data_IF_308624476217
#
_entry.id   IF_308624476217
#
_cell.length_a   1.000
_cell.length_b   1.000
_cell.length_c   1.000
_cell.angle_alpha   90.00
_cell.angle_beta   90.00
_cell.angle_gamma   90.00
#
_symmetry.space_group_name_H-M   'P 1'
#
loop_
_entity.id
_entity.type
_entity.pdbx_description
1 polymer ?
#
# COMPACT_ATOMS: atom_id res chain seq x y z
N UNK A 1 6.64 27.75 17.66
CA UNK A 1 6.16 26.98 16.62
C UNK A 1 5.80 28.23 15.05
N UNK A 2 6.24 27.58 14.23
CA UNK A 2 5.75 28.11 12.86
C UNK A 2 4.50 28.23 12.03
N UNK A 3 4.05 28.79 11.61
CA UNK A 3 2.68 29.12 10.73
C UNK A 3 2.67 28.66 9.32
N UNK A 4 1.91 27.46 8.76
CA UNK A 4 1.78 27.68 7.42
C UNK A 4 0.97 26.92 7.20
N UNK A 5 0.34 26.12 6.41
CA UNK A 5 -0.83 25.32 5.83
C UNK A 5 -0.87 24.30 6.94
N UNK A 6 -1.70 24.25 7.34
CA UNK A 6 -1.98 23.37 8.38
C UNK A 6 -2.08 21.64 8.12
N UNK A 7 -2.65 21.81 6.25
CA UNK A 7 -2.41 20.36 5.88
C UNK A 7 -1.09 19.59 5.81
N UNK A 8 0.05 20.58 5.61
CA UNK A 8 1.34 20.07 5.34
C UNK A 8 1.73 19.28 6.58
N UNK A 9 1.12 19.46 7.47
CA UNK A 9 1.62 18.06 8.58
C UNK A 9 1.38 17.23 8.51
N UNK A 10 -0.17 16.65 7.56
CA UNK A 10 -0.27 15.49 7.53
C UNK A 10 -0.31 14.73 5.71
N UNK A 11 -0.38 15.90 4.84
CA UNK A 11 -0.25 15.89 3.45
C UNK A 11 0.94 16.63 3.26
N UNK A 12 2.63 15.60 3.69
CA UNK A 12 3.29 16.45 3.12
C UNK A 12 3.86 17.48 1.51
N UNK A 13 4.18 18.55 1.81
CA UNK A 13 4.37 18.82 0.29
C UNK A 13 5.74 18.45 -0.53
N UNK A 14 6.37 17.29 0.02
CA UNK A 14 7.56 16.55 -0.35
C UNK A 14 8.55 16.93 0.67
N UNK A 15 9.90 16.09 0.37
CA UNK A 15 10.91 15.80 1.08
C UNK A 15 11.84 16.94 0.67
N UNK A 16 12.45 17.61 2.18
CA UNK A 16 13.73 18.23 1.94
C UNK A 16 14.86 17.70 1.32
N UNK A 17 15.22 19.23 0.47
CA UNK A 17 16.91 19.23 -0.56
C UNK A 17 17.51 18.33 0.32
N UNK A 18 18.26 17.15 0.42
CA UNK A 18 19.47 16.73 0.38
C UNK A 18 20.47 17.78 1.37
N UNK A 19 20.87 18.58 0.25
CA UNK A 19 22.16 20.26 0.65
C UNK A 19 21.47 20.73 1.23
N UNK A 20 19.57 21.11 1.90
CA UNK A 20 19.36 21.38 2.76
C UNK A 20 19.69 20.81 4.21
N UNK A 21 19.34 19.59 4.12
CA UNK A 21 19.37 19.06 5.22
C UNK A 21 20.56 18.72 5.67
N UNK A 22 22.02 19.07 4.57
CA UNK A 22 23.42 19.23 4.83
C UNK A 22 23.70 20.58 5.71
N UNK A 23 23.19 20.90 5.31
CA UNK A 23 23.66 22.44 5.39
C UNK A 23 23.10 22.94 7.05
N UNK A 24 21.58 22.61 7.27
CA UNK A 24 20.83 22.28 8.95
C UNK A 24 21.81 21.36 9.79
N UNK A 25 22.85 20.22 9.36
CA UNK A 25 23.31 19.67 10.07
C UNK A 25 24.94 20.45 10.48
N UNK A 26 24.99 20.92 9.25
CA UNK A 26 26.49 21.45 9.85
C UNK A 26 25.95 23.42 10.62
N UNK A 27 25.06 23.64 10.53
CA UNK A 27 24.52 24.53 11.65
C UNK A 27 24.44 24.24 12.97
N UNK A 28 23.71 22.62 13.05
CA UNK A 28 23.77 22.15 14.26
C UNK A 28 25.22 21.65 14.87
N UNK A 29 26.03 21.12 13.95
CA UNK A 29 27.67 20.72 14.54
C UNK A 29 27.71 22.14 14.68
N UNK A 30 27.85 23.52 14.18
CA UNK A 30 28.99 24.39 15.02
C UNK A 30 27.50 25.20 16.19
N UNK A 31 26.66 25.22 16.43
CA UNK A 31 25.77 25.41 17.60
C UNK A 31 26.28 24.60 18.39
N UNK A 32 26.59 23.01 18.39
CA UNK A 32 26.39 22.32 19.42
C UNK A 32 28.46 22.05 20.26
N UNK A 33 29.04 22.93 19.19
CA UNK A 33 30.68 23.78 19.52
C UNK A 33 30.70 24.46 20.63
N UNK A 34 29.91 25.01 20.46
CA UNK A 34 29.77 26.33 21.97
C UNK A 34 29.44 25.60 23.00
N UNK A 35 29.18 24.75 23.73
CA UNK A 35 28.42 24.30 24.69
C UNK A 35 29.04 22.76 24.88
N UNK A 36 28.23 21.71 26.04
CA UNK A 36 28.07 20.79 25.82
C UNK A 36 27.47 20.00 24.51
N UNK A 37 28.36 19.03 23.56
CA UNK A 37 28.12 19.02 22.54
C UNK A 37 27.09 17.63 22.57
N UNK A 38 27.07 17.15 23.23
CA UNK A 38 25.98 15.78 23.45
C UNK A 38 24.81 16.07 24.03
N UNK A 39 24.76 17.10 24.73
CA UNK A 39 23.27 17.63 25.13
C UNK A 39 22.80 18.76 24.29
N UNK A 40 23.06 19.79 23.16
CA UNK A 40 22.63 20.34 22.61
C UNK A 40 22.43 19.22 21.34
N UNK A 41 23.02 18.25 21.07
CA UNK A 41 22.77 17.31 19.78
C UNK A 41 21.49 16.24 20.43
N UNK A 42 21.50 16.38 21.89
CA UNK A 42 20.29 15.11 22.04
C UNK A 42 18.77 16.67 22.04
N UNK A 43 19.06 17.73 22.27
CA UNK A 43 18.21 18.65 22.11
C UNK A 43 17.33 19.03 20.93
N UNK A 44 18.14 18.84 19.95
CA UNK A 44 17.90 19.00 18.39
C UNK A 44 17.16 18.15 17.90
N UNK A 45 17.32 16.59 18.26
CA UNK A 45 17.30 15.23 17.81
C UNK A 45 15.87 14.93 18.36
N UNK A 46 15.60 14.82 20.14
CA UNK A 46 14.03 15.27 20.34
C UNK A 46 13.12 15.94 19.38
N UNK A 47 13.46 16.84 19.17
CA UNK A 47 12.65 18.14 18.36
C UNK A 47 12.55 17.09 16.71
N UNK A 48 13.58 16.55 16.15
CA UNK A 48 13.57 15.79 14.88
C UNK A 48 12.81 14.81 15.46
N UNK A 49 13.06 13.81 16.22
CA UNK A 49 12.06 12.64 16.47
C UNK A 49 10.53 13.14 16.78
N UNK A 50 10.20 14.06 17.50
CA UNK A 50 8.82 14.53 17.17
C UNK A 50 8.59 15.01 15.91
N UNK A 51 9.09 15.11 15.45
CA UNK A 51 8.72 15.73 13.83
C UNK A 51 8.59 14.76 12.91
N UNK A 52 9.62 13.42 13.37
CA UNK A 52 9.33 12.57 12.37
C UNK A 52 8.20 11.34 12.93
N UNK A 53 7.51 11.89 13.92
CA UNK A 53 6.88 10.67 14.95
C UNK A 53 7.32 9.70 15.15
N UNK A 54 8.10 10.11 15.83
CA UNK A 54 9.41 8.79 16.15
C UNK A 54 9.39 8.84 18.34
N UNK A 55 9.70 7.66 18.57
CA UNK A 55 9.93 7.79 20.07
C UNK A 55 11.35 8.20 20.22
N UNK A 56 11.54 9.33 21.16
CA UNK A 56 13.03 10.12 21.77
C UNK A 56 13.47 9.06 22.71
N UNK A 57 14.76 8.19 22.38
CA UNK A 57 15.62 7.56 23.37
C UNK A 57 17.11 8.34 23.55
N UNK A 58 17.50 8.56 24.48
CA UNK A 58 18.92 9.35 25.18
C UNK A 58 19.74 8.49 24.30
N UNK A 59 20.83 9.40 23.66
CA UNK A 59 21.96 8.46 23.36
C UNK A 59 22.99 8.22 24.23
N UNK A 60 23.93 6.79 24.67
CA UNK A 60 24.46 6.55 25.16
C UNK A 60 26.00 7.71 25.35
N UNK A 61 26.83 7.76 24.43
CA UNK A 61 27.76 8.79 24.30
C UNK A 61 27.37 9.98 23.10
N UNK A 62 28.70 11.12 22.85
CA UNK A 62 28.08 12.11 21.94
C UNK A 62 28.38 11.48 20.36
N UNK A 63 29.27 10.27 20.49
CA UNK A 63 28.88 9.93 19.00
C UNK A 63 28.09 9.56 18.41
N UNK A 64 27.16 8.56 19.52
CA UNK A 64 25.71 8.02 19.36
C UNK A 64 24.91 9.16 19.02
N UNK A 65 24.95 10.03 19.57
CA UNK A 65 24.44 11.63 19.70
C UNK A 65 24.10 12.06 18.26
N UNK A 66 25.53 11.82 17.36
CA UNK A 66 25.56 12.85 16.30
C UNK A 66 25.01 12.17 15.54
N UNK A 67 25.46 10.14 15.23
CA UNK A 67 25.09 9.29 14.54
C UNK A 67 23.30 9.39 14.49
N UNK A 68 22.38 9.24 15.62
CA UNK A 68 21.27 9.23 15.75
C UNK A 68 20.45 10.42 15.57
N UNK A 69 21.07 11.45 15.62
CA UNK A 69 20.47 12.49 15.09
C UNK A 69 20.36 12.87 14.02
N UNK A 70 21.45 12.58 12.73
CA UNK A 70 21.87 12.41 11.72
C UNK A 70 20.37 11.41 10.56
N UNK A 71 20.37 9.96 11.61
CA UNK A 71 19.12 9.40 11.26
C UNK A 71 17.23 10.01 11.52
N UNK A 72 17.55 10.67 12.48
CA UNK A 72 16.01 11.46 13.12
C UNK A 72 15.92 12.64 11.67
N UNK A 73 16.87 13.17 11.87
CA UNK A 73 17.14 14.45 10.58
C UNK A 73 16.55 13.75 9.40
N UNK A 74 16.83 12.65 8.69
CA UNK A 74 16.53 11.70 7.68
C UNK A 74 14.96 11.44 7.52
N UNK A 75 14.55 11.02 8.73
CA UNK A 75 13.01 10.77 8.98
C UNK A 75 11.80 12.11 8.85
N UNK A 76 12.78 12.94 9.31
CA UNK A 76 11.78 14.24 9.91
C UNK A 76 12.23 14.83 8.59
N UNK A 77 12.90 15.30 7.07
CA UNK A 77 13.29 15.44 6.28
C UNK A 77 11.82 14.91 5.01
N UNK A 78 11.51 13.93 4.98
CA UNK A 78 10.15 13.00 4.46
C UNK A 78 8.85 14.43 4.51
N UNK A 79 9.26 15.33 5.37
CA UNK A 79 8.26 16.75 4.88
C UNK A 79 9.18 18.22 5.56
N UNK A 80 9.21 18.41 4.56
CA UNK A 80 10.36 20.21 4.93
C UNK A 80 9.56 20.80 5.76
N UNK A 81 8.11 21.00 5.59
CA UNK A 81 7.50 22.21 6.46
C UNK A 81 7.64 21.77 8.27
N UNK A 82 7.97 20.71 8.40
CA UNK A 82 8.07 20.02 9.83
C UNK A 82 9.67 20.38 10.19
N UNK A 83 10.42 19.50 8.69
CA UNK A 83 11.99 19.77 9.34
C UNK A 83 11.95 20.88 9.69
N UNK A 84 11.64 21.80 8.75
CA UNK A 84 12.27 23.71 9.17
C UNK A 84 11.84 23.87 10.40
N UNK A 85 10.67 23.62 10.62
CA UNK A 85 9.94 24.08 12.07
C UNK A 85 10.65 22.96 13.25
N UNK A 86 10.95 21.89 13.10
CA UNK A 86 11.48 21.43 14.10
C UNK A 86 13.02 21.88 14.63
N UNK A 87 13.72 22.36 13.40
CA UNK A 87 15.07 23.14 13.29
C UNK A 87 15.17 24.67 14.27
N UNK A 88 13.83 25.37 13.68
CA UNK A 88 13.57 26.81 14.31
C UNK A 88 12.91 26.50 15.27
N UNK A 89 12.26 25.33 16.08
CA UNK A 89 11.77 25.99 17.37
C UNK A 89 13.10 25.25 18.12
N UNK A 90 13.85 24.38 17.99
CA UNK A 90 15.12 23.84 18.25
C UNK A 90 16.06 25.45 19.05
N UNK A 91 16.33 25.88 17.87
CA UNK A 91 17.08 27.38 17.56
C UNK A 91 16.16 28.03 18.67
N UNK A 92 15.34 28.60 18.95
CA UNK A 92 14.53 29.06 19.42
C UNK A 92 14.39 28.65 21.09
N UNK A 93 14.34 27.55 21.35
CA UNK A 93 14.27 27.30 22.57
C UNK A 93 15.90 27.12 23.59
N UNK A 94 16.76 27.07 22.31
CA UNK A 94 18.29 27.21 22.64
C UNK A 94 18.29 29.00 23.43
N UNK A 95 17.92 29.51 22.39
CA UNK A 95 18.04 31.09 22.36
C UNK A 95 17.79 31.70 23.99
N UNK A 96 16.68 30.68 24.29
CA UNK A 96 15.77 31.40 25.44
C UNK A 96 16.18 30.47 26.69
N UNK A 97 17.24 29.60 26.62
CA UNK A 97 17.53 28.37 27.27
C UNK A 97 19.23 29.10 27.78
N UNK A 98 19.65 29.51 26.00
CA UNK A 98 20.88 30.15 26.76
C UNK A 98 21.30 31.82 25.97
N UNK A 99 21.44 32.85 25.99
CA UNK A 99 21.15 33.60 25.94
C UNK A 99 22.90 34.26 25.10
N UNK A 100 23.48 33.56 25.66
CA UNK A 100 25.13 33.93 25.01
C UNK A 100 25.37 32.69 23.80
N UNK A 101 24.48 31.85 23.65
CA UNK A 101 24.96 31.09 22.81
C UNK A 101 24.46 31.77 20.90
N UNK A 102 25.17 31.94 20.27
CA UNK A 102 25.13 32.14 19.00
C UNK A 102 24.22 31.35 18.19
N UNK A 103 22.90 31.51 17.91
CA UNK A 103 22.08 30.94 17.04
C UNK A 103 21.89 31.37 15.79
N UNK A 104 21.91 31.01 14.68
CA UNK A 104 21.11 31.87 13.69
C UNK A 104 20.06 32.14 13.43
N UNK A 105 19.82 33.16 13.09
CA UNK A 105 19.01 33.65 12.29
C UNK A 105 17.97 33.33 10.89
N UNK A 106 17.02 34.45 10.99
CA UNK A 106 16.26 33.61 9.76
C UNK A 106 16.46 33.47 8.27
N UNK A 107 17.55 34.92 8.34
CA UNK A 107 18.06 35.31 7.38
C UNK A 107 19.20 33.90 7.11
N UNK A 108 19.99 33.92 7.79
CA UNK A 108 20.98 32.07 8.04
C UNK A 108 20.26 31.17 7.24
N UNK A 109 19.28 30.77 8.27
CA UNK A 109 18.46 29.96 7.21
C UNK A 109 18.03 29.66 6.19
N UNK A 110 17.47 31.34 5.60
CA UNK A 110 16.97 31.22 4.70
C UNK A 110 18.31 31.08 3.27
N UNK A 111 19.15 31.59 3.66
CA UNK A 111 20.52 31.42 2.56
C UNK A 111 20.48 29.79 2.22
N UNK A 112 20.51 29.17 3.11
CA UNK A 112 20.68 27.57 3.10
C UNK A 112 19.71 27.00 1.83
N UNK A 113 18.15 27.50 2.56
CA UNK A 113 16.90 26.77 2.06
C UNK A 113 17.56 27.33 0.47
N UNK A 114 17.59 28.39 0.06
CA UNK A 114 17.93 29.12 -1.54
C UNK A 114 18.91 28.68 -1.72
N UNK A 115 20.29 28.04 -1.25
CA UNK A 115 21.07 27.58 -2.26
C UNK A 115 20.86 26.31 -2.23
N UNK A 116 20.18 25.77 -1.36
CA UNK A 116 19.77 24.12 -2.03
C UNK A 116 18.61 24.35 -2.96
N UNK A 117 17.63 25.52 -2.86
CA UNK A 117 16.84 25.82 -4.05
C UNK A 117 15.53 24.99 -3.51
N UNK A 118 15.38 25.21 -1.84
CA UNK A 118 14.48 24.24 -1.00
C UNK A 118 13.13 24.85 -1.12
N UNK A 119 12.55 25.45 -1.93
CA UNK A 119 11.14 26.49 -2.31
C UNK A 119 10.27 26.85 -0.88
N UNK A 120 11.26 27.35 -0.14
CA UNK A 120 10.66 27.46 1.49
C UNK A 120 11.44 29.17 1.80
N UNK A 121 11.02 29.72 2.29
CA UNK A 121 11.20 30.99 3.51
C UNK A 121 10.61 31.38 4.73
N UNK A 122 11.55 31.33 5.11
CA UNK A 122 11.59 31.48 6.71
C UNK A 122 11.05 32.92 6.72
N UNK A 123 9.95 33.80 6.99
CA UNK A 123 9.64 35.29 7.90
C UNK A 123 8.70 34.75 8.63
N UNK A 124 9.33 34.76 10.29
CA UNK A 124 8.93 34.22 11.36
C UNK A 124 7.71 35.14 11.90
N UNK A 125 6.37 34.89 12.46
CA UNK A 125 6.36 33.34 12.26
C UNK A 125 5.88 32.30 11.14
N UNK A 126 5.85 32.70 9.83
CA UNK A 126 5.75 32.37 9.18
C UNK A 126 6.77 31.59 8.55
N UNK A 127 6.19 30.56 7.62
CA UNK A 127 7.33 29.66 6.70
C UNK A 127 6.25 30.08 5.30
N UNK A 128 6.77 30.47 4.45
CA UNK A 128 6.11 30.73 2.81
C UNK A 128 6.67 29.84 2.16
N UNK A 129 6.37 28.74 1.31
CA UNK A 129 6.36 28.57 0.09
C UNK A 129 6.81 29.53 -1.23
N UNK A 130 8.04 29.56 -1.70
CA UNK A 130 8.54 30.21 -2.64
C UNK A 130 7.98 29.75 -4.08
N UNK A 131 7.84 28.74 -4.35
CA UNK A 131 7.59 27.86 -5.38
C UNK A 131 5.98 27.65 -5.06
N UNK A 132 5.21 27.87 -6.61
CA UNK A 132 3.97 27.14 -6.76
C UNK A 132 4.09 25.28 -6.52
N UNK A 133 3.92 25.25 -5.28
CA UNK A 133 3.00 23.89 -5.14
C UNK A 133 2.37 23.45 -5.72
N UNK A 134 2.43 22.79 -6.56
CA UNK A 134 1.53 21.93 -7.36
C UNK A 134 1.81 20.57 -6.68
N UNK A 135 0.34 20.38 -5.37
CA UNK A 135 0.77 18.87 -4.81
C UNK A 135 1.21 17.96 -6.04
N UNK A 136 1.60 17.14 -5.91
CA UNK A 136 1.91 16.29 -7.13
C UNK A 136 1.12 14.96 -6.64
N UNK A 137 -0.15 14.89 -7.02
CA UNK A 137 -1.09 14.38 -6.19
C UNK A 137 -0.06 12.71 -6.09
N UNK A 138 -0.07 12.23 -5.45
CA UNK A 138 0.76 10.70 -5.53
C UNK A 138 -0.48 9.79 -5.38
N UNK A 139 -0.19 8.92 -6.68
CA UNK A 139 -1.34 8.35 -7.07
C UNK A 139 -1.43 7.12 -5.64
N UNK A 140 -2.66 6.95 -5.01
CA UNK A 140 -2.93 6.29 -3.67
C UNK A 140 -1.86 4.69 -4.19
N UNK A 141 -1.21 4.58 -2.97
CA UNK A 141 0.06 3.14 -3.59
C UNK A 141 -1.16 2.11 -4.13
N UNK A 142 -0.69 1.62 -5.35
CA UNK A 142 -1.50 0.81 -5.55
C UNK A 142 -2.15 -0.51 -4.52
N UNK A 143 -3.45 -0.61 -4.64
CA UNK A 143 -3.81 -1.49 -3.60
C UNK A 143 -2.78 -3.03 -3.21
N UNK A 144 -2.55 -3.35 -2.23
CA UNK A 144 -2.06 -4.82 -2.28
C UNK A 144 -2.31 -5.70 -2.97
N UNK A 145 -1.63 -6.69 -3.55
CA UNK A 145 -2.13 -7.60 -4.22
C UNK A 145 -3.58 -8.44 -3.66
N UNK A 146 -3.03 -8.66 -2.69
CA UNK A 146 -4.33 -8.73 -1.24
C UNK A 146 -5.41 -8.04 -1.52
N UNK A 147 -5.50 -6.48 -1.41
CA UNK A 147 -6.80 -6.09 -1.36
C UNK A 147 -7.28 -6.01 -2.93
N UNK A 148 -6.02 -5.92 -3.75
CA UNK A 148 -6.57 -6.19 -5.64
C UNK A 148 -7.75 -7.69 -5.68
N UNK A 149 -6.98 -8.15 -5.32
CA UNK A 149 -7.65 -9.67 -4.87
C UNK A 149 -8.74 -9.96 -4.32
N UNK A 150 -8.78 -9.43 -3.33
CA UNK A 150 -10.07 -9.48 -2.17
C UNK A 150 -11.20 -8.35 -2.91
N UNK A 151 -10.83 -6.88 -3.79
CA UNK A 151 -11.55 -6.31 -4.64
C UNK A 151 -12.00 -7.03 -5.78
N UNK A 152 -11.35 -7.73 -6.19
CA UNK A 152 -11.76 -8.44 -7.48
C UNK A 152 -12.44 -9.88 -7.45
N UNK A 153 -12.32 -10.28 -6.46
CA UNK A 153 -13.66 -11.47 -5.95
C UNK A 153 -14.64 -10.30 -5.41
N UNK A 154 -15.11 -9.50 -4.95
CA UNK A 154 -15.82 -8.63 -4.82
C UNK A 154 -16.94 -7.96 -5.88
N UNK A 155 -15.92 -8.01 -6.72
CA UNK A 155 -16.16 -7.33 -7.85
C UNK A 155 -17.08 -8.15 -8.87
N UNK A 156 -16.22 -9.56 -8.95
CA UNK A 156 -17.20 -10.26 -9.89
C UNK A 156 -18.32 -11.28 -9.06
N UNK A 157 -18.38 -10.95 -8.08
CA UNK A 157 -19.53 -11.79 -7.24
C UNK A 157 -21.34 -11.02 -7.24
N UNK A 158 -20.50 -9.48 -6.80
CA UNK A 158 -21.94 -8.31 -6.79
C UNK A 158 -22.43 -8.33 -8.54
N UNK A 159 -21.51 -8.47 -9.27
CA UNK A 159 -21.49 -8.49 -11.08
C UNK A 159 -22.96 -9.75 -11.44
N UNK A 160 -21.99 -10.41 -10.85
CA UNK A 160 -23.15 -11.95 -10.59
C UNK A 160 -24.41 -11.62 -10.41
N UNK A 161 -24.71 -11.42 -8.65
CA UNK A 161 -25.75 -10.77 -8.32
C UNK A 161 -26.44 -9.58 -8.93
N UNK A 162 -26.16 -8.61 -9.20
CA UNK A 162 -26.44 -7.62 -10.66
C UNK A 162 -27.36 -8.70 -11.43
N UNK A 163 -26.64 -9.26 -12.04
CA UNK A 163 -27.18 -10.28 -13.25
C UNK A 163 -28.10 -10.99 -12.91
N UNK A 164 -27.87 -11.70 -11.66
CA UNK A 164 -29.20 -12.76 -11.27
C UNK A 164 -30.57 -11.77 -11.31
N UNK A 165 -30.17 -10.64 -10.33
CA UNK A 165 -31.36 -9.46 -10.48
C UNK A 165 -32.41 -8.98 -10.91
N UNK A 166 -31.59 -8.85 -12.63
CA UNK A 166 -31.97 -8.30 -13.76
C UNK A 166 -32.43 -9.34 -14.72
N UNK A 167 -32.21 -10.82 -14.23
CA UNK A 167 -32.77 -11.85 -14.97
C UNK A 167 -31.71 -12.42 -15.97
N UNK A 168 -30.98 -11.89 -15.81
CA UNK A 168 -29.53 -12.35 -16.73
C UNK A 168 -28.66 -13.45 -16.18
N UNK A 169 -29.83 -14.71 -15.90
CA UNK A 169 -28.92 -15.59 -15.62
C UNK A 169 -27.61 -16.37 -16.26
N UNK A 170 -27.43 -16.39 -17.45
CA UNK A 170 -26.44 -16.52 -18.30
C UNK A 170 -25.08 -16.34 -17.71
N UNK A 171 -24.78 -14.40 -17.30
CA UNK A 171 -24.34 -13.31 -17.00
C UNK A 171 -23.66 -13.83 -16.02
N UNK A 172 -24.89 -13.85 -15.58
CA UNK A 172 -24.80 -14.18 -13.72
C UNK A 172 -23.67 -15.50 -13.83
N UNK A 173 -23.97 -16.35 -13.82
CA UNK A 173 -23.10 -18.18 -14.15
C UNK A 173 -21.74 -17.64 -15.02
N UNK A 174 -21.68 -16.74 -15.96
CA UNK A 174 -20.27 -16.53 -16.87
C UNK A 174 -19.24 -15.99 -15.70
N UNK A 175 -19.83 -14.67 -15.15
CA UNK A 175 -18.97 -14.42 -14.28
C UNK A 175 -18.62 -15.17 -12.58
N UNK A 176 -19.04 -15.93 -12.43
CA UNK A 176 -18.76 -16.98 -11.05
C UNK A 176 -17.81 -17.43 -11.89
N UNK A 177 -18.41 -18.37 -12.83
CA UNK A 177 -17.59 -19.43 -12.95
C UNK A 177 -15.97 -18.92 -13.81
N UNK A 178 -15.48 -17.43 -14.84
CA UNK A 178 -14.80 -16.70 -14.64
C UNK A 178 -13.61 -16.47 -13.32
N UNK A 179 -14.40 -16.20 -12.38
CA UNK A 179 -14.05 -16.15 -10.72
C UNK A 179 -13.55 -17.51 -10.48
N UNK A 180 -14.47 -18.66 -10.55
CA UNK A 180 -13.73 -19.72 -10.00
C UNK A 180 -12.14 -20.36 -10.67
N UNK A 181 -12.14 -20.23 -12.33
CA UNK A 181 -11.23 -20.44 -12.94
C UNK A 181 -10.00 -19.49 -12.35
N UNK A 182 -10.17 -17.72 -12.46
CA UNK A 182 -9.05 -17.40 -11.79
C UNK A 182 -8.90 -17.72 -10.63
N UNK A 183 -9.26 -18.00 -9.44
CA UNK A 183 -8.70 -18.25 -7.96
C UNK A 183 -8.18 -19.59 -8.14
N UNK A 184 -8.54 -20.40 -8.96
CA UNK A 184 -7.84 -22.01 -9.13
C UNK A 184 -6.33 -21.59 -9.91
N UNK A 185 -5.97 -20.45 -10.09
CA UNK A 185 -4.86 -20.10 -11.10
C UNK A 185 -3.72 -19.44 -9.32
N UNK A 186 -4.33 -19.40 -8.02
CA UNK A 186 -3.80 -19.27 -6.78
C UNK A 186 -2.93 -20.29 -6.54
N UNK A 187 -2.77 -21.86 -6.71
CA UNK A 187 -2.83 -22.47 -6.70
C UNK A 187 -1.76 -23.25 -7.79
N UNK A 188 -1.26 -22.61 -9.01
CA UNK A 188 -0.32 -22.90 -10.15
C UNK A 188 1.23 -22.77 -8.75
N UNK A 189 1.95 -24.00 -9.41
CA UNK A 189 3.61 -23.95 -8.94
C UNK A 189 4.47 -22.78 -9.83
N UNK A 190 5.44 -22.61 -10.11
CA UNK A 190 5.98 -21.63 -10.77
C UNK A 190 6.79 -22.12 -12.41
N UNK A 191 5.97 -23.12 -12.72
CA UNK A 191 7.17 -23.91 -13.63
C UNK A 191 5.78 -23.37 -15.34
N UNK A 192 5.05 -23.27 -15.03
CA UNK A 192 4.02 -22.33 -15.91
C UNK A 192 3.50 -21.28 -16.38
N UNK A 193 4.26 -20.86 -16.55
CA UNK A 193 3.95 -19.03 -17.14
C UNK A 193 3.74 -19.31 -19.09
N UNK A 194 2.51 -19.08 -19.49
CA UNK A 194 1.89 -18.52 -20.47
C UNK A 194 0.18 -18.09 -20.21
N UNK A 195 0.12 -16.99 -20.77
CA UNK A 195 -1.07 -16.24 -21.46
C UNK A 195 -2.25 -16.78 -21.09
N UNK A 196 -3.56 -15.94 -20.32
CA UNK A 196 -5.09 -16.11 -20.74
C UNK A 196 -5.62 -17.53 -19.90
N UNK A 197 -6.10 -17.48 -18.50
CA UNK A 197 -6.94 -18.61 -17.97
C UNK A 197 -7.97 -18.82 -18.64
N UNK A 198 -7.22 -19.78 -19.65
CA UNK A 198 -8.87 -20.73 -19.89
C UNK A 198 -9.35 -21.65 -20.28
N UNK A 199 -10.19 -22.44 -19.50
CA UNK A 199 -10.62 -23.99 -18.95
C UNK A 199 -9.69 -25.21 -19.14
N UNK A 200 -8.70 -25.04 -20.01
CA UNK A 200 -7.78 -26.52 -19.98
C UNK A 200 -6.94 -25.68 -18.68
N UNK A 201 -6.36 -25.02 -17.82
CA UNK A 201 -5.71 -24.78 -16.78
C UNK A 201 -6.65 -24.95 -15.51
N UNK A 202 -8.01 -24.55 -15.68
CA UNK A 202 -8.73 -24.90 -14.38
C UNK A 202 -8.54 -26.85 -14.45
N UNK A 203 -9.05 -27.39 -14.99
CA UNK A 203 -8.83 -29.27 -15.25
C UNK A 203 -7.46 -29.85 -14.56
N UNK A 204 -6.79 -29.29 -15.03
CA UNK A 204 -5.28 -29.31 -14.79
C UNK A 204 -4.84 -29.03 -13.73
N UNK A 205 -4.98 -27.75 -12.95
CA UNK A 205 -4.81 -27.78 -11.19
C UNK A 205 -5.50 -28.46 -10.81
N UNK A 206 -7.02 -27.85 -11.22
CA UNK A 206 -7.77 -28.73 -9.88
C UNK A 206 -7.63 -30.65 -10.10
N UNK A 207 -7.16 -30.84 -11.37
CA UNK A 207 -6.52 -32.45 -11.14
C UNK A 207 -5.59 -32.20 -10.78
N UNK A 208 -4.67 -31.68 -10.21
CA UNK A 208 -3.40 -31.77 -9.26
C UNK A 208 -3.56 -31.91 -8.03
N UNK A 209 -4.46 -31.14 -7.71
CA UNK A 209 -4.87 -30.70 -6.18
C UNK A 209 -5.48 -31.98 -5.46
N UNK A 210 -6.06 -32.67 -6.58
CA UNK A 210 -7.54 -33.85 -6.70
C UNK A 210 -6.44 -35.25 -6.31
N UNK A 211 -5.03 -35.49 -6.85
CA UNK A 211 -4.31 -36.21 -6.75
C UNK A 211 -3.35 -35.95 -5.43
N UNK A 212 -3.67 -35.37 -4.81
CA UNK A 212 -2.58 -34.29 -3.44
C UNK A 212 -3.96 -34.44 -2.04
N UNK A 213 -4.89 -34.48 -2.82
CA UNK A 213 -5.93 -34.24 -1.70
C UNK A 213 -6.10 -35.86 -0.80
N UNK A 214 -6.87 -35.83 0.35
CA UNK A 214 -6.74 -36.85 0.83
C UNK A 214 -8.78 -37.27 1.29
N UNK A 215 -9.44 -38.15 1.59
CA UNK A 215 -10.21 -38.16 1.75
C UNK A 215 -11.98 -37.60 1.17
N UNK A 216 -12.31 -36.67 1.57
CA UNK A 216 -13.89 -35.51 1.43
C UNK A 216 -13.66 -34.61 0.18
N UNK A 217 -11.86 -34.25 -0.09
CA UNK A 217 -11.25 -33.61 -0.69
C UNK A 217 -11.43 -33.49 -2.25
N UNK A 218 -11.14 -34.80 -2.25
CA UNK A 218 -10.90 -35.81 -3.77
C UNK A 218 -12.30 -35.23 -4.35
N UNK A 219 -13.46 -36.00 -3.46
CA UNK A 219 -14.82 -35.72 -4.30
C UNK A 219 -15.21 -34.38 -3.96
N UNK A 220 -14.90 -33.60 -3.36
CA UNK A 220 -15.25 -32.41 -3.71
C UNK A 220 -14.61 -31.66 -5.01
N UNK A 221 -12.90 -31.89 -5.22
CA UNK A 221 -12.81 -31.65 -6.12
C UNK A 221 -12.92 -32.19 -7.51
N UNK A 222 -13.39 -33.10 -7.40
CA UNK A 222 -14.26 -33.84 -8.62
C UNK A 222 -15.19 -33.77 -9.14
N UNK A 223 -16.37 -32.71 -8.02
CA UNK A 223 -17.57 -32.38 -8.30
C UNK A 223 -17.26 -31.38 -9.18
N UNK A 224 -16.23 -30.23 -8.55
CA UNK A 224 -15.77 -28.94 -9.20
C UNK A 224 -15.40 -28.96 -10.82
N UNK A 225 -14.94 -30.56 -10.77
CA UNK A 225 -13.82 -30.40 -11.89
C UNK A 225 -15.96 -31.12 -13.49
N UNK A 226 -16.29 -31.68 -12.78
CA UNK A 226 -17.79 -32.03 -13.64
C UNK A 226 -18.86 -31.34 -13.53
N UNK A 227 -18.91 -30.26 -12.81
CA UNK A 227 -19.71 -28.86 -13.14
C UNK A 227 -19.08 -27.59 -14.24
N UNK A 228 -17.62 -27.38 -13.79
CA UNK A 228 -16.85 -27.03 -14.44
C UNK A 228 -16.78 -27.58 -15.99
N UNK A 229 -16.74 -28.30 -16.40
CA UNK A 229 -16.73 -29.14 -17.30
C UNK A 229 -18.11 -29.32 -18.41
N UNK A 230 -19.03 -29.32 -17.24
CA UNK A 230 -20.53 -28.96 -18.25
C UNK A 230 -20.92 -27.82 -18.64
N UNK A 231 -20.73 -27.05 -17.78
CA UNK A 231 -21.02 -25.23 -17.73
C UNK A 231 -20.19 -24.96 -19.01
N UNK A 232 -18.85 -25.03 -19.17
CA UNK A 232 -18.03 -24.69 -20.02
C UNK A 232 -17.76 -25.51 -21.58
N UNK A 233 -18.79 -26.69 -21.22
CA UNK A 233 -18.51 -27.59 -23.12
C UNK A 233 -19.55 -26.69 -24.07
N UNK A 234 -19.36 -26.78 -25.12
CA UNK A 234 -20.25 -26.25 -26.18
C UNK A 234 -21.34 -27.25 -26.09
N UNK A 235 -20.76 -28.27 -25.77
CA UNK A 235 -22.38 -29.40 -26.08
C UNK A 235 -22.74 -30.16 -24.86
N UNK A 236 -22.29 -29.04 -23.55
CA UNK A 236 -23.29 -28.90 -22.39
C UNK A 236 -24.05 -28.01 -21.93
N UNK A 237 -23.67 -27.66 -20.95
CA UNK A 237 -24.08 -26.11 -20.33
C UNK A 237 -24.14 -24.86 -21.28
N UNK A 238 -23.31 -24.90 -22.00
CA UNK A 238 -23.22 -23.80 -23.23
C UNK A 238 -22.29 -22.35 -22.52
N UNK A 239 -22.40 -22.18 -21.47
CA UNK A 239 -23.00 -20.89 -20.64
C UNK A 239 -21.04 -19.77 -21.47
N UNK A 240 -20.06 -20.32 -21.77
CA UNK A 240 -19.01 -19.76 -22.13
C UNK A 240 -19.21 -19.87 -23.77
N UNK A 241 -19.85 -20.20 -24.53
CA UNK A 241 -20.03 -20.53 -25.71
C UNK A 241 -20.97 -19.31 -26.60
N UNK A 242 -21.88 -19.14 -26.23
CA UNK A 242 -23.19 -18.16 -26.13
C UNK A 242 -23.89 -18.76 -26.76
N UNK A 243 -24.00 -20.46 -27.29
CA UNK A 243 -24.74 -20.96 -28.53
C UNK A 243 -26.20 -20.66 -28.42
N UNK A 244 -26.83 -19.74 -29.11
CA UNK A 244 -28.02 -20.22 -30.15
C UNK A 244 -27.72 -21.13 -31.47
N UNK A 245 -28.11 -22.39 -30.98
CA UNK A 245 -28.57 -22.75 -32.73
C UNK A 245 -28.35 -24.16 -32.77
N UNK A 246 -29.76 -24.09 -32.50
CA UNK A 246 -30.90 -25.46 -32.91
C UNK A 246 -31.68 -26.63 -31.97
N UNK A 247 -31.00 -26.61 -30.76
CA UNK A 247 -31.83 -27.75 -30.06
C UNK A 247 -31.32 -26.92 -28.25
N UNK A 248 -31.33 -25.69 -27.73
CA UNK A 248 -30.17 -25.15 -27.02
C UNK A 248 -31.82 -25.10 -25.63
N UNK A 249 -31.71 -25.28 -24.50
CA UNK A 249 -32.63 -25.45 -23.73
C UNK A 249 -31.88 -23.73 -22.86
N UNK A 250 -32.23 -22.73 -23.19
CA UNK A 250 -32.29 -21.48 -22.50
C UNK A 250 -32.24 -21.62 -21.22
N UNK A 251 -30.76 -21.16 -20.46
CA UNK A 251 -30.59 -21.84 -18.64
C UNK A 251 -31.76 -21.00 -18.24
N UNK A 252 -32.81 -21.36 -17.09
CA UNK A 252 -33.60 -20.56 -16.66
C UNK A 252 -32.94 -20.02 -14.95
N UNK A 253 -33.70 -19.19 -14.80
CA UNK A 253 -33.03 -18.07 -13.80
C UNK A 253 -32.68 -18.86 -12.20
N UNK A 254 -33.51 -19.73 -12.01
CA UNK A 254 -33.41 -20.65 -11.07
C UNK A 254 -32.07 -21.64 -10.57
N UNK A 255 -32.19 -22.36 -12.18
CA UNK A 255 -30.95 -23.09 -12.66
C UNK A 255 -29.92 -22.27 -12.80
N UNK A 256 -29.91 -21.04 -12.90
CA UNK A 256 -28.20 -19.75 -13.03
C UNK A 256 -28.23 -19.68 -11.55
N UNK A 257 -29.44 -19.20 -10.29
CA UNK A 257 -29.04 -19.12 -9.30
C UNK A 257 -28.50 -20.53 -8.80
N UNK A 258 -28.84 -21.58 -8.73
CA UNK A 258 -28.16 -22.55 -8.12
C UNK A 258 -26.74 -22.79 -8.77
N UNK A 259 -26.35 -22.80 -10.08
CA UNK A 259 -25.37 -23.00 -10.55
C UNK A 259 -24.54 -21.67 -9.84
N UNK A 260 -25.03 -20.45 -9.43
CA UNK A 260 -24.23 -19.52 -8.89
C UNK A 260 -23.67 -20.17 -7.57
N UNK A 261 -24.84 -20.33 -6.84
CA UNK A 261 -24.21 -20.78 -5.27
C UNK A 261 -23.58 -21.91 -5.23
N UNK A 262 -23.37 -22.66 -5.95
CA UNK A 262 -22.28 -24.16 -5.98
C UNK A 262 -21.13 -23.49 -6.73
N UNK A 263 -21.13 -23.03 -7.34
CA UNK A 263 -19.68 -22.41 -7.39
C UNK A 263 -18.69 -21.17 -6.43
N UNK A 264 -19.90 -20.58 -5.72
CA UNK A 264 -19.96 -19.73 -4.81
C UNK A 264 -19.52 -20.80 -3.36
N UNK A 265 -19.72 -21.30 -3.25
CA UNK A 265 -19.16 -22.57 -2.35
C UNK A 265 -18.22 -23.03 -2.73
N UNK A 266 -18.11 -23.33 -4.26
CA UNK A 266 -16.39 -23.86 -4.65
C UNK A 266 -15.29 -22.82 -4.35
N UNK A 267 -15.41 -21.60 -4.62
CA UNK A 267 -14.50 -20.44 -4.11
C UNK A 267 -14.27 -20.36 -2.75
N UNK A 268 -15.49 -20.44 -2.48
CA UNK A 268 -15.11 -20.56 -0.26
C UNK A 268 -14.44 -21.76 -0.39
N UNK A 269 -14.60 -22.66 -0.65
CA UNK A 269 -13.87 -23.88 -0.38
C UNK A 269 -12.31 -23.63 -0.43
N UNK A 270 -11.82 -23.19 -1.80
CA UNK A 270 -10.57 -23.09 -2.58
C UNK A 270 -10.30 -21.67 -1.96
N UNK A 271 -10.48 -20.80 -1.36
CA UNK A 271 -9.94 -19.42 -0.40
C UNK A 271 -9.43 -20.24 0.57
N UNK A 272 -10.17 -20.57 1.29
CA UNK A 272 -9.78 -21.68 2.63
C UNK A 272 -8.98 -22.27 2.58
N UNK A 273 -9.03 -23.57 1.13
CA UNK A 273 -7.66 -24.41 1.45
C UNK A 273 -6.24 -24.03 0.60
N UNK A 274 -6.83 -22.65 0.10
CA UNK A 274 -5.62 -22.28 -0.37
C UNK A 274 -4.90 -21.58 1.28
N UNK A 275 -5.94 -20.48 1.69
CA UNK A 275 -5.07 -20.12 3.00
C UNK A 275 -4.49 -20.99 4.56
N UNK A 276 -5.12 -22.27 4.07
CA UNK A 276 -4.33 -23.53 5.08
C UNK A 276 -3.26 -23.83 4.40
N UNK A 277 -2.83 -24.02 3.48
CA UNK A 277 -2.07 -24.64 2.44
C UNK A 277 -0.99 -23.48 2.59
N UNK A 278 -1.09 -22.33 2.54
CA UNK A 278 -0.01 -21.10 2.45
C UNK A 278 0.46 -20.91 4.02
N UNK A 279 -0.81 -20.94 5.25
CA UNK A 279 0.36 -21.38 6.59
C UNK A 279 0.78 -22.27 6.92
N UNK A 280 1.16 -23.35 5.92
CA UNK A 280 1.75 -24.63 6.89
C UNK A 280 3.22 -24.75 5.97
N UNK A 281 3.00 -23.04 4.88
CA UNK A 281 4.40 -23.36 3.99
C UNK A 281 5.71 -22.11 4.97
N UNK A 282 4.99 -21.04 5.63
CA UNK A 282 5.65 -19.89 6.63
C UNK A 282 5.74 -21.07 7.70
#
# INVERSE_FOLDING_TARGET
>A
MLQFDGKWRFDSPGPIEPAAQEGFRDLINRISGQGQRKVILEHFKARFCAAANTDYWPSTNERFASDDLVRDMERAAANAPVFIEAFWVACQELRARHPAMVIPDAGRINRILADADAGYQLDPPMLVATRVHIPITVPDAPPSLDIQAQALINESLDASQRSLSEGNGRQAVQEVLWLLETVSTAFRSQEILDGTIQGRYFNKIIGELRQRGRGHQEQILQWMMTLHGYLSSPTGGGVRHGVDLKEGLALGIDEARLYCNLIRSYLTFLIAEHERLSRRAA
#
